data_IF_502104218810
#
_entry.id   IF_502104218810
#
_cell.length_a   1.000
_cell.length_b   1.000
_cell.length_c   1.000
_cell.angle_alpha   90.00
_cell.angle_beta   90.00
_cell.angle_gamma   90.00
#
_symmetry.space_group_name_H-M   'P 1'
#
loop_
_entity.id
_entity.type
_entity.pdbx_description
1 polymer ?
#
# COMPACT_ATOMS: atom_id res chain seq x y z
N UNK A 1 28.08 -13.01 13.91
CA UNK A 1 27.82 -13.90 13.00
C UNK A 1 26.21 -14.22 12.85
N UNK A 2 26.04 -13.67 11.76
CA UNK A 2 24.77 -13.95 11.29
C UNK A 2 23.49 -13.29 11.97
N UNK A 3 23.56 -11.98 12.52
CA UNK A 3 22.12 -11.57 12.35
C UNK A 3 21.41 -11.77 11.51
N UNK A 4 20.83 -13.29 11.43
CA UNK A 4 19.79 -13.38 10.94
C UNK A 4 18.05 -12.31 11.15
N UNK A 5 18.71 -10.68 10.92
CA UNK A 5 17.10 -9.74 10.96
C UNK A 5 16.84 -10.27 9.42
N UNK A 6 15.68 -11.20 9.85
CA UNK A 6 14.98 -11.35 8.56
C UNK A 6 13.98 -10.03 9.17
N UNK A 7 14.51 -8.74 8.48
CA UNK A 7 13.34 -7.41 8.45
C UNK A 7 12.36 -7.83 8.33
N UNK A 8 11.24 -7.90 9.06
CA UNK A 8 9.42 -7.96 8.75
C UNK A 8 9.70 -6.88 7.84
N UNK A 9 9.99 -6.72 6.22
CA UNK A 9 9.58 -6.27 5.24
C UNK A 9 8.35 -5.31 6.05
N UNK A 10 8.27 -3.89 5.52
CA UNK A 10 6.78 -3.15 6.04
C UNK A 10 6.16 -3.32 5.38
N UNK A 11 5.22 -4.02 5.44
CA UNK A 11 3.86 -3.82 4.41
C UNK A 11 3.06 -2.38 4.76
N UNK A 12 2.66 -1.44 3.86
CA UNK A 12 2.05 -0.91 4.11
C UNK A 12 2.87 0.30 4.49
N UNK A 13 3.52 1.42 3.70
CA UNK A 13 4.07 2.49 4.08
C UNK A 13 3.23 3.92 5.06
N UNK A 14 1.96 3.60 4.45
CA UNK A 14 1.20 4.65 5.17
C UNK A 14 0.31 3.56 6.34
N UNK A 15 -0.33 2.62 5.64
CA UNK A 15 -1.62 1.68 6.23
C UNK A 15 -1.23 0.52 5.88
N UNK A 16 -1.33 -0.19 7.15
CA UNK A 16 -1.87 -1.96 6.46
C UNK A 16 -2.93 -2.27 7.22
N UNK A 17 -3.71 -3.03 6.42
CA UNK A 17 -4.64 -3.28 6.85
C UNK A 17 -5.32 -5.02 6.88
N UNK A 18 -4.58 -5.15 8.03
CA UNK A 18 -4.82 -7.03 8.54
C UNK A 18 -5.61 -7.73 7.88
N UNK A 19 -5.93 -9.00 7.78
CA UNK A 19 -7.05 -10.17 7.66
C UNK A 19 -7.80 -9.97 8.91
N UNK A 20 -9.11 -9.26 8.23
CA UNK A 20 -10.75 -9.21 8.88
C UNK A 20 -10.47 -7.58 9.55
N UNK A 21 -9.68 -7.02 9.54
CA UNK A 21 -9.54 -5.70 9.67
C UNK A 21 -10.33 -4.89 8.68
N UNK A 22 -10.69 -3.41 8.89
CA UNK A 22 -11.77 -2.71 7.53
C UNK A 22 -10.93 -1.28 7.85
N UNK A 23 -10.73 -0.30 6.42
CA UNK A 23 -10.90 1.27 6.46
C UNK A 23 -11.37 1.41 5.49
N UNK A 24 -11.96 2.56 5.72
CA UNK A 24 -12.69 3.17 4.74
C UNK A 24 -12.02 4.90 5.09
N UNK A 25 -10.87 5.25 3.72
CA UNK A 25 -10.68 6.51 3.17
C UNK A 25 -11.55 7.35 2.67
N UNK A 26 -11.97 8.60 2.77
CA UNK A 26 -12.56 9.47 2.10
C UNK A 26 -11.92 10.97 2.33
N UNK A 27 -11.58 11.27 0.86
CA UNK A 27 -10.98 12.41 0.61
C UNK A 27 -9.29 12.56 1.64
N UNK A 28 -8.51 11.71 1.20
CA UNK A 28 -7.47 11.26 1.76
C UNK A 28 -6.32 11.90 0.63
N UNK A 29 -4.85 11.55 1.32
CA UNK A 29 -4.09 12.32 0.51
C UNK A 29 -2.92 10.56 0.91
N UNK A 30 -2.16 10.23 0.34
CA UNK A 30 -1.78 8.76 0.72
C UNK A 30 -0.06 9.44 -0.29
N UNK A 31 0.47 10.01 0.35
CA UNK A 31 1.99 10.85 -0.80
C UNK A 31 3.17 10.42 -0.22
N UNK A 32 4.08 9.95 -1.00
CA UNK A 32 5.53 9.83 -0.85
C UNK A 32 5.84 8.95 0.26
N UNK A 33 4.98 7.92 0.50
CA UNK A 33 5.07 6.90 1.35
C UNK A 33 6.18 5.55 0.88
N UNK A 34 6.79 4.76 1.71
CA UNK A 34 7.63 4.30 1.44
C UNK A 34 7.75 3.06 2.29
N UNK A 35 7.45 1.81 1.39
CA UNK A 35 7.47 0.16 2.12
C UNK A 35 8.75 -0.61 1.87
N UNK A 36 9.33 -1.03 3.02
CA UNK A 36 10.19 -2.27 2.45
C UNK A 36 9.56 -3.64 1.71
N UNK A 37 8.53 -4.03 2.28
CA UNK A 37 7.60 -4.87 1.73
C UNK A 37 6.63 -4.49 0.90
N UNK A 38 5.74 -4.89 0.87
CA UNK A 38 4.68 -4.58 -0.60
C UNK A 38 3.42 -3.47 -0.11
N UNK A 39 3.54 -2.39 -0.89
CA UNK A 39 2.29 -1.71 -0.86
C UNK A 39 2.33 -0.20 -0.38
N UNK A 40 3.07 0.02 -1.71
CA UNK A 40 4.15 1.62 -0.68
C UNK A 40 3.83 2.38 0.34
N UNK A 41 2.31 2.72 -0.20
CA UNK A 41 0.96 3.44 0.32
C UNK A 41 0.57 2.31 1.30
N UNK A 42 -0.71 1.56 0.69
CA UNK A 42 -1.42 0.78 1.35
C UNK A 42 -0.93 -0.69 1.29
N UNK A 43 -1.08 -1.65 1.94
CA UNK A 43 -1.03 -3.15 1.48
C UNK A 43 -2.45 -3.27 3.00
N UNK A 44 -3.28 -4.01 1.56
CA UNK A 44 -4.76 -4.45 1.93
C UNK A 44 -4.96 -6.38 2.03
N UNK A 45 -5.02 -6.68 3.05
CA UNK A 45 -5.25 -8.31 3.24
C UNK A 45 -6.79 -8.32 3.83
N UNK A 46 -7.21 -7.29 4.11
CA UNK A 46 -8.77 -7.25 4.65
C UNK A 46 -9.49 -6.21 3.72
N UNK A 47 -10.30 -5.26 4.19
CA UNK A 47 -10.91 -4.23 3.45
C UNK A 47 -10.69 -2.84 3.06
N UNK A 48 -10.53 -2.74 2.30
CA UNK A 48 -10.30 -1.33 2.10
C UNK A 48 -10.97 -0.66 1.00
N UNK A 49 -11.51 0.21 1.55
CA UNK A 49 -12.90 1.54 0.37
C UNK A 49 -11.56 3.02 0.34
N UNK A 50 -11.55 3.21 -0.93
CA UNK A 50 -10.67 4.48 -1.28
C UNK A 50 -11.94 5.29 -1.92
N UNK A 51 -12.54 6.17 -1.47
CA UNK A 51 -13.32 7.09 -1.96
C UNK A 51 -12.73 8.76 -1.75
N UNK A 52 -12.90 9.11 -2.85
CA UNK A 52 -12.29 10.68 -3.46
C UNK A 52 -11.20 11.10 -2.95
N UNK A 53 -10.03 10.32 -3.38
CA UNK A 53 -8.64 10.39 -2.64
C UNK A 53 -7.44 10.58 -3.23
N UNK A 54 -6.26 10.69 -2.95
CA UNK A 54 -5.33 10.47 -4.00
C UNK A 54 -3.76 9.14 -3.20
N UNK A 55 -3.73 8.51 -3.88
CA UNK A 55 -2.33 7.38 -3.71
C UNK A 55 -1.66 8.02 -4.60
N UNK A 56 -0.05 8.53 -4.45
CA UNK A 56 0.89 9.41 -5.43
C UNK A 56 2.03 9.27 -5.05
N UNK A 57 3.32 8.92 -6.01
CA UNK A 57 4.85 9.20 -5.74
C UNK A 57 4.94 8.19 -4.13
N UNK A 58 4.16 7.12 -4.56
CA UNK A 58 4.90 6.05 -3.34
C UNK A 58 5.30 4.89 -3.99
N UNK A 59 6.44 4.16 -3.01
CA UNK A 59 7.48 2.89 -3.51
C UNK A 59 7.25 1.77 -2.58
N UNK A 60 7.19 1.13 -3.44
CA UNK A 60 7.21 -0.30 -2.40
C UNK A 60 8.86 -1.16 -3.35
N UNK A 61 9.29 -1.70 -2.11
CA UNK A 61 10.49 -2.48 -2.47
C UNK A 61 9.49 -3.87 -2.82
N UNK A 62 8.48 -4.51 -2.64
CA UNK A 62 8.19 -5.27 -3.32
C UNK A 62 7.17 -5.12 -4.04
N UNK A 63 5.92 -5.32 -4.34
CA UNK A 63 4.77 -5.57 -5.27
C UNK A 63 3.62 -4.07 -4.83
N UNK A 64 3.20 -4.12 -5.77
CA UNK A 64 2.17 -2.83 -5.29
C UNK A 64 2.33 -1.24 -4.87
N UNK A 65 3.40 -1.10 -5.95
CA UNK A 65 3.79 0.91 -5.40
C UNK A 65 3.02 1.66 -4.68
N UNK A 66 1.71 1.58 -5.11
CA UNK A 66 0.73 2.65 -4.05
C UNK A 66 0.04 1.53 -3.55
N UNK A 67 -0.22 0.78 -3.93
CA UNK A 67 -1.72 -0.25 -3.13
C UNK A 67 -1.19 -1.55 -3.54
N UNK A 68 -1.12 -2.77 -2.93
CA UNK A 68 -0.87 -3.97 -2.62
C UNK A 68 -2.56 -4.29 -2.28
N UNK A 69 -2.70 -5.21 -2.74
CA UNK A 69 -4.13 -6.15 -2.17
C UNK A 69 -4.36 -7.50 -2.60
N UNK A 70 -4.28 -7.98 -1.40
CA UNK A 70 -4.89 -9.66 -1.70
C UNK A 70 -6.05 -9.66 -0.90
N UNK A 71 -6.92 -8.18 -0.55
CA UNK A 71 -8.44 -8.52 0.02
C UNK A 71 -9.07 -7.98 -0.72
N UNK A 72 -10.03 -7.71 -0.09
CA UNK A 72 -10.98 -6.45 -1.12
C UNK A 72 -10.50 -5.29 -1.22
N UNK A 73 -10.32 -4.65 -1.69
CA UNK A 73 -10.18 -3.11 -2.51
C UNK A 73 -11.11 -2.44 -3.06
N UNK A 74 -12.32 -1.89 -2.63
CA UNK A 74 -12.71 -1.26 -3.73
C UNK A 74 -12.13 0.58 -3.94
N UNK A 75 -12.13 0.85 -5.23
CA UNK A 75 -11.45 2.31 -5.48
C UNK A 75 -12.63 3.03 -5.70
N UNK A 76 -12.93 4.58 -5.71
CA UNK A 76 -14.21 5.11 -6.00
C UNK A 76 -13.39 6.82 -6.49
N UNK A 77 -13.60 7.38 -7.62
CA UNK A 77 -13.24 8.87 -7.57
C UNK A 77 -11.30 9.12 -7.06
N UNK A 78 -10.98 7.88 -7.00
CA UNK A 78 -9.52 8.09 -6.23
C UNK A 78 -8.93 7.95 -7.70
N UNK A 79 -7.85 8.59 -7.27
CA UNK A 79 -6.22 9.10 -8.29
C UNK A 79 -5.45 7.96 -8.05
N UNK A 80 -4.56 7.26 -8.47
CA UNK A 80 -3.56 6.18 -8.26
C UNK A 80 -2.33 6.46 -9.58
N UNK A 81 -1.43 7.31 -9.28
CA UNK A 81 -0.60 7.96 -10.33
C UNK A 81 0.93 8.03 -9.54
N UNK A 82 2.15 7.54 -10.53
CA UNK A 82 3.80 7.99 -10.61
C UNK A 82 4.19 6.85 -9.30
N UNK A 83 3.67 5.89 -8.78
CA UNK A 83 3.83 4.74 -7.53
C UNK A 83 4.77 4.14 -8.23
N UNK A 84 5.68 3.26 -7.64
CA UNK A 84 6.83 2.73 -7.93
C UNK A 84 7.01 1.32 -7.22
N UNK A 85 7.05 0.29 -8.00
CA UNK A 85 7.43 -1.29 -7.02
C UNK A 85 8.60 -2.01 -7.74
N UNK A 86 9.64 -2.07 -6.81
CA UNK A 86 10.44 -3.43 -7.44
C UNK A 86 10.06 -4.56 -7.88
N UNK A 87 8.90 -5.03 -7.41
CA UNK A 87 8.08 -6.33 -8.10
C UNK A 87 7.29 -5.73 -8.98
N UNK A 88 5.63 -6.14 -8.51
CA UNK A 88 4.59 -6.10 -10.16
C UNK A 88 3.84 -4.76 -9.35
N UNK A 89 3.10 -4.28 -10.25
CA UNK A 89 2.20 -2.89 -10.17
C UNK A 89 2.29 -1.37 -10.06
N UNK A 90 3.86 -1.01 -10.01
CA UNK A 90 4.00 0.13 -10.04
C UNK A 90 2.65 1.20 -9.73
N UNK A 91 2.11 1.40 -10.60
CA UNK A 91 0.61 2.32 -10.00
C UNK A 91 0.59 3.54 -11.10
#
# INVERSE_FOLDING_TARGET
GKDDDKRVEGDGGALLVERGGSAYLDNVKLVDNNAEGDGGAIANYGRTWLKESKVVDNHAQGDGGGVYNEGILKVEETHVDDNTAGGNGGG
#
